data_IF_762469245291
#
_entry.id   IF_762469245291
#
_cell.length_a   1.000
_cell.length_b   1.000
_cell.length_c   1.000
_cell.angle_alpha   90.00
_cell.angle_beta   90.00
_cell.angle_gamma   90.00
#
_symmetry.space_group_name_H-M   'P 1'
#
loop_
_entity.id
_entity.type
_entity.pdbx_description
1 polymer ?
#
# COMPACT_ATOMS: atom_id res chain seq x y z
N UNK A 1 5.73 17.69 0.24
CA UNK A 1 4.99 17.80 2.07
C UNK A 1 2.96 17.77 1.86
N UNK A 2 2.50 16.98 0.28
CA UNK A 2 1.75 16.74 0.44
C UNK A 2 1.83 14.70 0.60
N UNK A 3 2.29 14.47 0.72
CA UNK A 3 2.78 13.05 0.45
C UNK A 3 2.41 11.65 1.07
N UNK A 4 1.74 11.89 2.37
CA UNK A 4 1.53 10.96 2.90
C UNK A 4 -0.61 11.01 3.68
N UNK A 5 -1.00 11.94 2.76
CA UNK A 5 -2.54 12.15 3.32
C UNK A 5 -2.80 12.78 1.91
N UNK A 6 -4.47 12.53 1.88
CA UNK A 6 -5.28 12.38 0.64
C UNK A 6 -6.49 13.64 0.65
N UNK A 7 -6.45 14.06 0.41
CA UNK A 7 -7.80 15.09 -0.27
C UNK A 7 -8.38 14.60 -0.67
N UNK A 8 -10.04 14.49 -0.05
CA UNK A 8 -11.10 14.33 -0.19
C UNK A 8 -12.33 15.70 -0.90
N UNK A 9 -13.22 15.12 -1.03
CA UNK A 9 -14.01 16.82 -1.32
C UNK A 9 -14.26 17.00 0.20
N UNK A 10 -14.43 16.84 1.00
CA UNK A 10 -15.39 16.64 2.33
C UNK A 10 -13.88 17.03 3.12
N UNK A 11 -12.97 15.79 3.65
CA UNK A 11 -12.00 16.23 4.41
C UNK A 11 -10.54 15.92 3.87
N UNK A 12 -9.54 15.71 4.58
CA UNK A 12 -8.28 15.40 4.82
C UNK A 12 -7.52 13.75 5.44
N UNK A 13 -7.79 13.18 4.31
CA UNK A 13 -7.34 11.46 4.97
C UNK A 13 -5.87 11.54 5.35
N UNK A 14 -6.18 10.64 6.20
CA UNK A 14 -4.55 9.97 6.56
C UNK A 14 -4.24 8.47 7.29
N UNK A 15 -3.82 7.25 7.25
CA UNK A 15 -3.21 6.45 8.22
C UNK A 15 -2.19 6.25 8.82
N UNK A 16 -2.59 6.26 10.41
CA UNK A 16 -1.69 6.19 11.59
C UNK A 16 -0.37 5.00 10.85
N UNK A 17 -0.64 3.94 10.69
CA UNK A 17 0.06 3.08 10.27
C UNK A 17 0.96 3.57 8.93
N UNK A 18 0.75 4.18 8.23
CA UNK A 18 1.67 4.81 7.33
C UNK A 18 2.38 6.16 7.92
N UNK A 19 1.86 6.59 8.98
CA UNK A 19 2.77 8.09 9.27
C UNK A 19 4.05 6.99 9.88
N UNK A 20 3.30 5.93 11.03
CA UNK A 20 4.49 5.08 11.67
C UNK A 20 5.19 4.55 10.85
N UNK A 21 4.72 3.97 9.64
CA UNK A 21 5.67 3.05 8.38
C UNK A 21 6.85 4.41 8.51
N UNK A 22 6.61 5.34 7.73
CA UNK A 22 7.60 6.52 7.46
C UNK A 22 8.59 6.78 8.57
N UNK A 23 7.92 7.06 9.67
CA UNK A 23 9.05 7.30 10.74
C UNK A 23 9.93 6.38 11.36
N UNK A 24 9.28 4.69 11.26
CA UNK A 24 10.00 3.54 12.09
C UNK A 24 9.65 2.65 11.29
N UNK A 25 10.25 2.34 10.17
CA UNK A 25 9.90 1.55 9.11
C UNK A 25 10.32 0.02 9.63
N UNK A 26 11.04 -0.19 10.54
CA UNK A 26 11.62 -1.56 11.17
C UNK A 26 10.87 -1.64 12.53
N UNK A 27 10.02 -1.14 13.18
CA UNK A 27 10.11 -0.71 14.20
C UNK A 27 7.84 -0.13 13.62
N UNK A 28 7.56 -1.00 13.57
CA UNK A 28 5.65 -1.60 13.66
C UNK A 28 5.09 -1.79 14.45
N UNK A 29 5.57 -1.53 15.88
CA UNK A 29 5.30 -1.45 17.23
C UNK A 29 3.48 -1.17 17.30
N UNK A 30 2.68 -1.30 17.91
CA UNK A 30 1.59 -0.98 18.03
C UNK A 30 1.53 -0.19 18.92
N UNK A 31 2.74 0.34 19.16
CA UNK A 31 2.87 1.68 19.98
C UNK A 31 3.30 2.82 19.48
N UNK A 32 2.65 4.13 19.74
CA UNK A 32 2.75 5.04 19.12
C UNK A 32 3.96 6.38 19.96
N UNK A 33 5.20 6.50 19.57
CA UNK A 33 5.98 7.59 20.51
C UNK A 33 5.57 8.94 20.04
N UNK A 34 6.29 10.09 20.31
CA UNK A 34 5.98 11.29 19.99
C UNK A 34 5.83 11.56 18.61
N UNK A 35 7.02 11.48 17.78
CA UNK A 35 7.47 11.66 16.19
C UNK A 35 6.02 11.63 15.20
N UNK A 36 5.04 10.20 15.43
CA UNK A 36 4.44 10.41 14.71
C UNK A 36 2.95 11.63 14.39
N UNK A 37 2.32 11.73 15.88
CA UNK A 37 1.74 12.83 16.44
C UNK A 37 2.18 14.05 15.67
N UNK A 38 3.10 14.75 16.02
CA UNK A 38 4.13 15.73 15.23
C UNK A 38 4.05 15.87 13.69
N UNK A 39 3.80 14.62 13.12
CA UNK A 39 3.44 14.56 12.01
C UNK A 39 1.99 14.72 11.51
N UNK A 40 0.98 13.92 12.53
CA UNK A 40 -0.21 14.94 12.45
C UNK A 40 -0.75 15.78 12.74
N UNK A 41 0.09 16.57 13.57
CA UNK A 41 0.10 18.30 13.47
C UNK A 41 0.12 18.89 12.69
N UNK A 42 1.29 18.43 11.82
CA UNK A 42 1.44 18.84 10.21
C UNK A 42 0.59 18.89 9.05
N UNK A 43 -0.03 17.90 9.31
CA UNK A 43 -1.68 17.45 8.07
C UNK A 43 -2.44 18.42 8.63
N UNK A 44 -2.83 18.78 10.20
CA UNK A 44 -3.90 20.03 10.78
C UNK A 44 -3.56 21.24 10.17
N UNK A 45 -1.86 21.54 10.04
CA UNK A 45 -1.60 22.64 9.20
C UNK A 45 -1.29 22.60 7.87
N UNK A 46 -1.76 22.02 7.27
CA UNK A 46 -1.83 21.75 5.32
C UNK A 46 -3.11 21.83 5.41
N UNK A 47 -4.27 21.23 6.04
CA UNK A 47 -5.77 20.70 5.70
C UNK A 47 -6.80 21.36 5.01
N UNK A 48 -5.98 22.91 5.29
CA UNK A 48 -7.01 24.15 5.06
C UNK A 48 -8.31 24.16 6.41
N UNK A 49 -9.20 23.84 5.56
CA UNK A 49 -10.21 24.18 6.52
C UNK A 49 -11.57 22.77 6.57
N UNK A 50 -10.55 22.14 6.44
CA UNK A 50 -10.95 20.43 5.59
C UNK A 50 -11.17 19.50 7.53
N UNK A 51 -11.85 18.71 7.26
CA UNK A 51 -12.46 17.70 8.63
C UNK A 51 -10.76 17.11 8.27
N UNK A 52 -10.32 16.52 9.44
CA UNK A 52 -9.56 15.60 9.83
C UNK A 52 -9.63 14.29 9.73
N UNK A 53 -9.76 13.44 8.54
CA UNK A 53 -10.14 11.71 9.20
C UNK A 53 -8.67 10.92 9.03
N UNK A 54 -9.01 10.29 10.37
CA UNK A 54 -7.18 9.30 10.51
C UNK A 54 -7.92 7.79 10.76
N UNK A 55 -7.45 6.87 10.13
CA UNK A 55 -7.90 5.76 10.28
C UNK A 55 -6.40 5.19 11.39
N UNK A 56 -6.90 4.55 12.38
CA UNK A 56 -6.35 4.27 13.83
C UNK A 56 -6.10 2.61 13.27
N UNK A 57 -6.19 1.69 12.83
CA UNK A 57 -6.19 0.31 12.31
C UNK A 57 -4.55 -0.01 12.30
N UNK A 58 -4.77 -1.03 13.33
CA UNK A 58 -3.51 -1.54 13.59
C UNK A 58 -2.71 -1.31 14.92
N UNK A 59 -3.38 -0.16 15.29
CA UNK A 59 -2.57 1.03 16.93
C UNK A 59 -3.18 0.25 18.05
N UNK A 60 -3.06 -0.62 18.70
CA UNK A 60 -3.20 -1.09 20.19
C UNK A 60 -2.89 -0.86 21.90
N UNK A 61 -1.64 0.30 21.48
CA UNK A 61 -1.21 1.37 22.88
C UNK A 61 -0.71 3.03 22.11
N UNK A 62 -0.87 3.63 23.56
CA UNK A 62 -0.82 5.06 23.04
C UNK A 62 0.28 5.13 24.01
N UNK A 63 1.05 6.31 24.06
CA UNK A 63 1.98 6.89 25.15
C UNK A 63 0.78 7.44 25.63
N UNK A 64 1.07 8.16 27.06
CA UNK A 64 0.67 9.12 27.57
C UNK A 64 1.33 10.59 27.20
N UNK A 65 0.64 11.22 26.32
CA UNK A 65 1.00 12.67 25.93
C UNK A 65 1.23 12.26 24.46
N UNK A 66 1.37 11.36 23.94
CA UNK A 66 1.56 11.35 22.78
C UNK A 66 0.94 12.07 21.73
N UNK A 67 -0.84 12.22 22.16
CA UNK A 67 -1.41 13.27 20.80
C UNK A 67 -1.35 14.69 21.33
N UNK A 68 -0.60 15.07 22.26
CA UNK A 68 -0.86 16.43 22.66
C UNK A 68 -0.21 17.74 21.82
N UNK A 69 0.60 17.31 20.96
CA UNK A 69 1.25 18.27 20.18
C UNK A 69 0.48 18.46 18.93
N UNK A 70 -0.74 17.19 18.74
CA UNK A 70 -1.61 17.24 17.57
C UNK A 70 -3.17 17.71 18.41
N UNK A 71 -3.47 17.92 19.19
CA UNK A 71 -4.61 18.16 20.38
C UNK A 71 -4.66 19.93 20.35
N UNK A 72 -3.44 20.41 20.77
CA UNK A 72 -3.01 21.57 20.77
C UNK A 72 -3.11 22.24 19.46
N UNK A 73 -2.92 22.06 17.83
CA UNK A 73 -3.24 22.38 17.02
C UNK A 73 -4.26 22.30 16.19
N UNK A 74 -5.25 21.01 16.55
CA UNK A 74 -6.50 21.05 16.62
C UNK A 74 -7.35 22.27 17.19
N UNK A 75 -6.98 22.39 18.38
CA UNK A 75 -7.32 24.03 19.08
C UNK A 75 -6.80 25.22 18.20
N UNK A 76 -5.55 25.30 18.20
CA UNK A 76 -5.25 26.35 17.73
C UNK A 76 -5.81 26.98 16.13
N UNK A 77 -5.65 25.83 15.11
CA UNK A 77 -6.98 25.92 14.02
C UNK A 77 -8.38 25.92 14.14
N UNK A 78 -8.93 25.74 15.36
CA UNK A 78 -10.10 25.44 15.45
C UNK A 78 -10.50 24.16 14.41
N UNK A 79 -10.12 23.19 14.12
CA UNK A 79 -10.62 21.73 13.41
C UNK A 79 -10.79 20.59 14.08
N UNK A 80 -12.07 20.09 13.43
CA UNK A 80 -12.31 18.72 13.63
C UNK A 80 -11.30 17.68 13.58
N UNK A 81 -11.57 16.94 13.98
CA UNK A 81 -10.97 15.37 14.07
C UNK A 81 -11.47 14.38 13.73
N UNK A 82 -11.83 13.49 13.55
CA UNK A 82 -12.63 12.08 13.13
C UNK A 82 -11.65 11.20 13.28
N UNK A 83 -11.59 9.99 14.36
CA UNK A 83 -10.93 8.47 14.06
C UNK A 83 -11.67 7.66 13.44
N UNK A 84 -11.32 6.73 12.91
CA UNK A 84 -12.24 5.37 12.18
C UNK A 84 -11.14 4.37 12.31
N UNK A 85 -11.77 3.26 12.84
CA UNK A 85 -11.03 1.64 13.46
C UNK A 85 -10.15 2.16 14.59
N UNK A 86 -10.82 2.82 15.64
CA UNK A 86 -10.31 3.54 16.48
C UNK A 86 -10.04 2.61 17.75
N UNK A 87 -10.25 0.79 17.80
CA UNK A 87 -10.80 0.20 18.82
C UNK A 87 -9.88 0.01 19.70
N UNK A 88 -8.20 0.16 19.69
CA UNK A 88 -6.67 -0.08 19.80
C UNK A 88 -6.93 1.45 21.14
N UNK A 89 -7.48 2.02 20.75
CA UNK A 89 -7.65 3.68 21.36
C UNK A 89 -8.28 3.57 22.58
N UNK A 90 -7.80 3.38 23.98
CA UNK A 90 -8.86 3.22 25.28
C UNK A 90 -9.16 4.35 25.60
N UNK A 91 -10.64 4.44 26.21
CA UNK A 91 -11.12 5.79 26.31
C UNK A 91 -10.03 6.33 27.75
N UNK A 92 -9.48 5.97 28.35
CA UNK A 92 -9.02 5.86 29.68
C UNK A 92 -7.58 6.98 29.07
N UNK A 93 -6.71 6.47 27.61
CA UNK A 93 -6.06 6.79 27.70
C UNK A 93 -5.60 8.02 27.14
N UNK A 94 -7.00 8.33 26.26
CA UNK A 94 -7.75 9.86 25.83
C UNK A 94 -8.32 10.60 26.68
N UNK A 95 -9.03 10.12 27.54
CA UNK A 95 -9.56 11.09 28.73
C UNK A 95 -8.30 11.87 29.41
N UNK A 96 -7.43 11.66 29.70
CA UNK A 96 -6.36 12.38 30.21
C UNK A 96 -5.32 13.45 29.03
N UNK A 97 -4.85 13.43 27.91
CA UNK A 97 -4.86 14.57 27.21
C UNK A 97 -5.71 14.87 26.73
N UNK A 98 -7.18 14.96 26.68
CA UNK A 98 -8.11 15.76 26.12
C UNK A 98 -8.85 16.81 27.51
N UNK A 99 -8.23 16.19 28.78
CA UNK A 99 -8.63 16.90 29.87
C UNK A 99 -7.30 18.31 29.49
N UNK A 100 -6.51 18.24 29.57
CA UNK A 100 -5.28 19.30 29.49
C UNK A 100 -5.55 20.01 28.23
N UNK A 101 -6.11 19.57 27.43
CA UNK A 101 -6.30 20.44 26.67
C UNK A 101 -8.12 20.90 26.00
N UNK A 102 -8.00 22.27 26.12
CA UNK A 102 -9.99 22.51 25.87
C UNK A 102 -10.24 21.71 24.57
N UNK A 103 -10.77 20.53 24.55
CA UNK A 103 -11.77 19.95 23.73
C UNK A 103 -12.95 20.06 24.00
N UNK A 104 -13.94 20.87 23.55
CA UNK A 104 -15.03 21.24 23.56
C UNK A 104 -16.37 19.75 23.11
N UNK A 105 -15.90 19.06 22.83
CA UNK A 105 -16.66 17.98 22.09
C UNK A 105 -15.64 16.35 22.16
N UNK A 106 -16.09 15.32 22.69
CA UNK A 106 -15.81 14.21 22.57
C UNK A 106 -16.81 13.17 22.07
N UNK A 107 -17.25 12.63 21.23
CA UNK A 107 -18.24 11.59 21.13
C UNK A 107 -17.90 10.38 20.50
N UNK A 108 -18.04 9.19 21.28
CA UNK A 108 -17.69 7.52 21.23
C UNK A 108 -19.22 7.37 20.57
N UNK A 109 -18.90 6.97 19.19
CA UNK A 109 -19.93 5.84 18.02
C UNK A 109 -19.42 4.20 18.18
N UNK A 110 -20.16 3.67 18.20
CA UNK A 110 -19.55 2.26 17.93
C UNK A 110 -18.13 2.54 16.79
N UNK A 111 -18.09 3.01 15.50
CA UNK A 111 -16.98 3.12 14.67
C UNK A 111 -16.76 4.52 14.52
N UNK A 112 -16.61 5.63 15.10
CA UNK A 112 -15.92 6.63 15.03
C UNK A 112 -15.98 7.55 16.48
N UNK A 113 -14.62 8.06 16.49
CA UNK A 113 -14.30 8.78 17.59
C UNK A 113 -14.14 10.05 17.63
N UNK A 114 -14.86 11.31 17.34
CA UNK A 114 -15.21 12.89 17.39
C UNK A 114 -13.97 13.54 18.42
N UNK A 115 -13.25 13.98 18.10
CA UNK A 115 -12.46 15.57 18.44
C UNK A 115 -12.65 16.77 18.04
N UNK A 116 -13.46 17.18 18.77
CA UNK A 116 -13.38 19.07 18.13
C UNK A 116 -13.00 20.23 19.43
N UNK A 117 -12.82 21.27 19.22
CA UNK A 117 -12.35 22.51 19.85
C UNK A 117 -13.69 23.45 19.78
N UNK A 118 -14.83 23.24 18.74
CA UNK A 118 -16.10 23.56 19.27
C UNK A 118 -17.17 22.77 19.23
N UNK A 119 -18.03 23.33 20.06
CA UNK A 119 -19.99 22.35 19.69
C UNK A 119 -20.31 21.85 18.98
N UNK A 120 -20.26 20.80 18.89
CA UNK A 120 -20.88 19.65 17.35
C UNK A 120 -22.57 19.91 17.49
N UNK A 121 -23.00 20.99 16.77
CA UNK A 121 -24.50 21.00 16.65
C UNK A 121 -24.95 19.97 16.17
N UNK A 122 -24.68 19.24 15.52
CA UNK A 122 -25.68 17.96 14.56
C UNK A 122 -24.56 17.22 13.27
N UNK A 123 -23.74 16.46 13.89
CA UNK A 123 -23.16 15.41 13.02
C UNK A 123 -23.52 14.16 12.55
N UNK A 124 -24.15 13.93 11.59
CA UNK A 124 -24.54 12.92 10.79
C UNK A 124 -23.65 12.60 9.89
N UNK A 125 -22.02 12.15 10.44
CA UNK A 125 -21.27 11.48 9.71
C UNK A 125 -21.85 10.12 9.86
N UNK A 126 -21.70 9.74 8.46
CA UNK A 126 -22.28 7.89 8.14
C UNK A 126 -20.63 7.44 7.76
N UNK A 127 -20.52 6.26 8.86
CA UNK A 127 -18.89 6.00 8.65
C UNK A 127 -18.93 5.77 7.45
N UNK A 128 -20.01 4.78 6.78
CA UNK A 128 -19.80 4.29 5.36
C UNK A 128 -19.72 5.24 4.41
N UNK A 129 -20.15 6.52 4.16
CA UNK A 129 -20.27 7.53 3.49
C UNK A 129 -18.29 8.14 3.49
N UNK A 130 -17.87 8.01 4.39
CA UNK A 130 -16.52 8.43 4.79
C UNK A 130 -15.44 7.36 3.95
N UNK A 131 -15.51 5.78 4.57
CA UNK A 131 -15.42 4.58 3.88
C UNK A 131 -15.01 4.48 2.43
N UNK A 132 -16.96 5.12 1.50
CA UNK A 132 -16.41 5.04 0.70
C UNK A 132 -15.85 5.93 -0.35
N UNK A 133 -15.38 7.23 0.51
CA UNK A 133 -14.75 8.57 -0.03
C UNK A 133 -12.77 8.45 0.24
N UNK A 134 -12.94 7.80 0.92
CA UNK A 134 -11.69 7.30 1.38
C UNK A 134 -11.18 6.53 0.02
N UNK A 135 -11.53 4.94 0.00
CA UNK A 135 -11.42 3.98 -0.91
C UNK A 135 -11.60 4.71 -2.31
N UNK A 136 -12.31 5.77 -2.97
CA UNK A 136 -12.23 6.56 -4.25
C UNK A 136 -10.93 7.29 -4.05
N UNK A 137 -10.84 8.08 -2.86
CA UNK A 137 -9.42 9.00 -3.22
C UNK A 137 -7.73 7.98 -3.24
N UNK A 138 -7.98 6.81 -2.77
CA UNK A 138 -7.15 5.71 -2.44
C UNK A 138 -7.13 5.62 -4.08
N UNK A 139 -7.85 4.94 -4.48
CA UNK A 139 -7.75 4.18 -5.79
C UNK A 139 -7.51 5.18 -6.67
N UNK A 140 -7.89 6.47 -6.59
CA UNK A 140 -7.56 7.52 -7.83
C UNK A 140 -6.30 7.55 -7.79
N UNK A 141 -5.61 8.01 -6.48
CA UNK A 141 -4.12 7.84 -6.00
C UNK A 141 -3.27 6.88 -6.44
N UNK A 142 -3.71 5.29 -6.26
CA UNK A 142 -2.86 4.79 -7.01
C UNK A 142 -3.07 4.62 -8.01
N UNK A 143 -4.50 4.72 -8.82
CA UNK A 143 -4.14 4.46 -10.20
C UNK A 143 -3.63 5.59 -11.24
N UNK A 144 -3.51 6.77 -10.38
CA UNK A 144 -2.78 7.90 -11.38
C UNK A 144 -1.41 8.00 -10.54
N UNK A 145 -1.07 6.83 -9.86
CA UNK A 145 0.67 6.99 -9.51
C UNK A 145 1.13 5.88 -10.69
N UNK A 146 -0.10 4.60 -11.02
CA UNK A 146 0.47 3.59 -11.79
C UNK A 146 0.52 4.10 -13.71
N UNK A 147 -0.55 4.67 -14.18
CA UNK A 147 -0.96 5.70 -15.24
C UNK A 147 0.66 6.77 -15.69
N UNK A 148 0.67 7.76 -14.53
CA UNK A 148 1.53 8.66 -14.78
C UNK A 148 3.07 7.93 -14.82
N UNK A 149 3.74 6.77 -14.66
CA UNK A 149 4.64 6.43 -15.00
C UNK A 149 4.94 5.55 -16.24
N UNK A 150 3.89 5.92 -17.07
CA UNK A 150 4.03 5.69 -18.52
C UNK A 150 5.42 6.52 -19.22
N UNK A 151 5.92 5.99 -19.80
CA UNK A 151 6.79 6.47 -21.17
C UNK A 151 6.49 5.95 -22.07
N UNK A 152 6.28 7.30 -22.95
CA UNK A 152 6.26 7.26 -24.45
C UNK A 152 7.60 7.24 -24.96
N UNK A 153 7.72 6.20 -26.51
CA UNK A 153 8.89 6.25 -27.15
C UNK A 153 9.02 7.82 -27.73
N UNK A 154 10.03 8.06 -28.51
CA UNK A 154 9.74 9.48 -28.93
C UNK A 154 9.43 9.35 -30.45
N UNK A 155 8.62 10.16 -30.55
CA UNK A 155 7.56 10.53 -32.17
C UNK A 155 6.29 9.30 -31.90
N UNK A 156 6.11 8.65 -30.88
CA UNK A 156 5.40 7.59 -30.28
C UNK A 156 5.58 6.17 -31.03
N UNK A 157 6.84 6.42 -31.61
CA UNK A 157 7.74 4.84 -32.51
C UNK A 157 7.25 4.04 -31.84
N UNK A 158 6.53 2.71 -32.07
CA UNK A 158 6.56 1.01 -32.05
C UNK A 158 7.61 0.20 -31.69
N UNK A 159 8.29 0.34 -31.17
CA UNK A 159 9.44 -0.25 -30.53
C UNK A 159 9.03 -1.85 -29.20
N UNK A 160 9.88 -2.99 -29.95
CA UNK A 160 9.97 -4.36 -28.81
C UNK A 160 9.87 -3.76 -27.92
N UNK A 161 8.96 -4.38 -26.88
CA UNK A 161 8.99 -4.44 -25.37
C UNK A 161 10.06 -5.40 -24.94
N UNK A 162 11.02 -5.09 -23.63
CA UNK A 162 12.19 -6.18 -23.33
C UNK A 162 11.48 -7.60 -22.96
N UNK A 163 11.80 -8.68 -23.75
CA UNK A 163 11.71 -10.12 -23.13
C UNK A 163 10.46 -10.60 -23.53
N UNK A 164 9.36 -9.84 -24.81
CA UNK A 164 8.69 -9.92 -25.19
C UNK A 164 8.32 -9.93 -26.79
N UNK A 165 7.54 -10.55 -27.10
CA UNK A 165 7.80 -10.56 -28.97
C UNK A 165 6.27 -9.19 -29.33
N UNK A 166 5.72 -8.54 -28.11
CA UNK A 166 5.30 -7.35 -28.73
C UNK A 166 5.71 -5.95 -29.09
N UNK A 167 5.33 -5.38 -29.72
CA UNK A 167 5.66 -3.82 -29.90
C UNK A 167 4.78 -2.95 -29.13
N UNK A 168 5.61 -1.55 -28.90
CA UNK A 168 4.62 -0.92 -28.08
C UNK A 168 5.01 0.48 -28.21
N UNK A 169 4.71 1.15 -28.54
CA UNK A 169 4.99 2.68 -28.30
C UNK A 169 4.91 3.80 -27.05
N UNK A 170 5.23 2.95 -25.92
CA UNK A 170 5.76 3.17 -24.92
C UNK A 170 5.86 2.32 -23.72
N UNK A 171 6.07 2.17 -22.47
CA UNK A 171 6.41 1.69 -21.37
C UNK A 171 5.84 1.83 -20.10
N UNK A 172 5.93 1.22 -19.42
CA UNK A 172 5.16 1.80 -17.63
C UNK A 172 6.93 1.63 -17.08
N UNK A 173 7.33 2.32 -16.32
CA UNK A 173 8.23 2.34 -15.70
C UNK A 173 8.07 2.28 -13.85
N UNK A 174 8.34 1.22 -13.56
CA UNK A 174 8.04 1.44 -12.32
C UNK A 174 9.45 2.49 -11.19
N UNK A 175 10.19 2.39 -12.00
CA UNK A 175 11.15 3.68 -10.70
C UNK A 175 11.05 4.80 -10.93
N UNK A 176 9.46 5.49 -11.47
CA UNK A 176 8.91 6.87 -11.38
C UNK A 176 8.04 6.61 -10.40
N UNK A 177 7.12 5.63 -9.94
CA UNK A 177 6.81 5.54 -8.49
C UNK A 177 7.65 5.25 -7.43
N UNK A 178 8.67 4.54 -7.87
CA UNK A 178 9.55 3.88 -6.39
C UNK A 178 10.44 5.74 -6.30
N UNK A 179 10.80 6.36 -7.02
CA UNK A 179 11.25 8.02 -6.89
C UNK A 179 10.60 8.86 -6.43
N UNK A 180 8.93 8.17 -6.45
CA UNK A 180 8.12 9.67 -5.66
C UNK A 180 7.51 9.10 -4.40
N UNK A 181 7.87 9.33 -3.19
CA UNK A 181 7.79 8.95 -2.38
C UNK A 181 6.10 8.64 -1.94
N UNK A 182 5.47 9.89 -2.37
CA UNK A 182 3.86 9.91 -2.37
C UNK A 182 3.34 8.42 -2.86
N UNK A 183 3.81 8.78 -4.54
CA UNK A 183 3.50 7.63 -5.09
C UNK A 183 3.72 6.02 -4.46
N UNK A 184 5.20 5.79 -4.13
CA UNK A 184 5.87 4.90 -3.75
C UNK A 184 4.81 4.46 -2.68
N UNK A 185 4.84 5.29 -1.38
CA UNK A 185 3.53 4.92 -0.42
C UNK A 185 2.01 4.79 -0.56
N UNK A 186 1.71 4.92 -0.97
CA UNK A 186 -0.12 4.55 -1.92
C UNK A 186 -0.05 3.52 -2.11
N UNK A 187 0.63 3.18 -3.36
CA UNK A 187 1.17 2.44 -4.47
C UNK A 187 1.64 0.86 -3.40
N UNK A 188 2.45 0.88 -2.14
CA UNK A 188 3.20 -0.06 -1.59
C UNK A 188 2.03 -0.37 -0.20
N UNK A 189 1.06 0.73 0.25
CA UNK A 189 0.03 0.23 1.30
C UNK A 189 -0.76 -0.30 0.22
N UNK A 190 -1.66 -0.29 -0.86
CA UNK A 190 -2.54 -1.09 -1.50
C UNK A 190 -1.94 -2.62 -1.85
N UNK A 191 -0.70 -2.14 -2.06
CA UNK A 191 -0.04 -3.82 -2.58
C UNK A 191 -0.34 -4.33 -1.37
N UNK A 192 0.19 -4.05 -0.19
CA UNK A 192 0.10 -4.53 0.83
C UNK A 192 -1.22 -5.25 1.64
N UNK A 193 -2.18 -4.03 1.49
CA UNK A 193 -4.07 -4.59 1.74
C UNK A 193 -4.02 -5.80 0.56
N UNK A 194 -3.80 -5.43 -0.58
CA UNK A 194 -4.22 -6.80 -1.46
C UNK A 194 -3.38 -8.10 -1.06
N UNK A 195 -2.39 -8.19 -0.63
CA UNK A 195 -1.47 -9.01 -0.45
C UNK A 195 -2.67 -9.88 1.23
N UNK A 196 -2.50 -8.95 2.19
CA UNK A 196 -3.40 -9.62 3.27
C UNK A 196 -4.72 -9.90 3.04
N UNK A 197 -5.22 -9.74 1.98
CA UNK A 197 -6.37 -9.62 1.89
C UNK A 197 -6.41 -11.75 1.11
N UNK A 198 -5.53 -11.43 -0.05
CA UNK A 198 -5.38 -12.86 -0.77
C UNK A 198 -4.34 -13.85 0.32
N UNK A 199 -3.96 -13.71 1.08
CA UNK A 199 -3.27 -14.29 1.94
C UNK A 199 -4.66 -14.88 3.05
N UNK A 200 -5.37 -13.83 3.14
CA UNK A 200 -7.00 -14.43 4.42
C UNK A 200 -7.87 -15.26 3.00
N UNK A 201 -7.84 -14.83 2.10
CA UNK A 201 -9.31 -15.24 1.05
C UNK A 201 -8.97 -16.80 0.70
N UNK A 202 -7.63 -16.41 0.56
CA UNK A 202 -6.90 -17.96 -0.02
C UNK A 202 -6.39 -18.85 0.99
N UNK A 203 -6.19 -18.48 2.21
CA UNK A 203 -5.11 -19.02 3.54
C UNK A 203 -4.49 -19.15 3.04
N UNK A 204 -3.13 -18.38 2.43
CA UNK A 204 -1.88 -18.90 2.06
C UNK A 204 -1.02 -18.75 3.53
N UNK A 205 -0.13 -19.95 3.47
CA UNK A 205 0.55 -20.44 4.29
C UNK A 205 -0.26 -20.81 5.92
N UNK A 206 0.97 -21.66 6.84
CA UNK A 206 0.36 -22.29 8.10
C UNK A 206 1.90 -22.70 8.63
N UNK A 207 1.52 -23.18 9.76
CA UNK A 207 2.65 -23.56 10.71
C UNK A 207 3.70 -24.20 9.84
N UNK A 208 3.06 -25.36 8.68
CA UNK A 208 4.75 -25.74 8.38
C UNK A 208 4.99 -25.27 7.17
N UNK A 209 4.18 -24.97 6.74
CA UNK A 209 4.31 -24.00 5.05
C UNK A 209 4.06 -22.42 5.06
N UNK A 210 4.69 -21.71 5.44
CA UNK A 210 4.42 -20.48 6.27
C UNK A 210 4.20 -19.52 4.70
N UNK A 211 3.94 -18.58 4.85
CA UNK A 211 3.51 -17.63 3.72
C UNK A 211 5.41 -16.87 3.51
N UNK A 212 5.49 -16.90 2.32
CA UNK A 212 6.77 -16.07 1.48
C UNK A 212 6.18 -14.93 1.15
N UNK A 213 6.69 -13.92 0.44
CA UNK A 213 6.67 -13.40 -0.89
C UNK A 213 8.02 -13.36 -1.50
N UNK A 214 7.91 -13.49 -2.85
CA UNK A 214 8.93 -13.44 -3.82
C UNK A 214 9.04 -12.40 -4.86
N UNK A 215 9.83 -11.94 -5.15
CA UNK A 215 10.30 -11.11 -6.38
C UNK A 215 11.47 -11.05 -7.27
N UNK A 216 11.33 -11.00 -8.51
CA UNK A 216 12.45 -11.53 -9.70
C UNK A 216 12.03 -10.29 -10.53
N UNK A 217 12.50 -9.20 -9.81
CA UNK A 217 13.40 -7.84 -10.74
C UNK A 217 13.99 -6.56 -9.45
N UNK A 218 15.11 -5.94 -9.62
CA UNK A 218 15.54 -5.28 -8.06
C UNK A 218 14.07 -3.92 -8.36
N UNK A 219 13.12 -3.78 -10.12
CA UNK A 219 12.05 -2.95 -9.45
C UNK A 219 11.02 -3.54 -8.79
N UNK A 220 11.35 -4.73 -9.12
CA UNK A 220 9.89 -5.67 -7.98
C UNK A 220 10.50 -5.47 -6.59
N UNK A 221 11.64 -6.06 -6.40
CA UNK A 221 12.11 -6.00 -4.91
C UNK A 221 11.66 -4.74 -4.20
N UNK A 222 12.22 -3.64 -4.52
CA UNK A 222 11.75 -2.46 -3.72
C UNK A 222 10.46 -2.16 -3.06
N UNK A 223 9.31 -3.04 -4.39
CA UNK A 223 8.04 -3.13 -4.12
C UNK A 223 7.58 -3.76 -3.02
N UNK A 224 8.61 -5.28 -3.23
CA UNK A 224 7.97 -6.47 -2.37
C UNK A 224 8.64 -6.05 -0.97
N UNK A 225 9.64 -5.46 -0.90
CA UNK A 225 10.45 -5.11 0.56
C UNK A 225 9.82 -4.04 1.09
N UNK A 226 8.97 -3.56 1.05
CA UNK A 226 8.18 -2.23 1.10
C UNK A 226 6.72 -2.65 2.00
N UNK A 227 6.12 -3.99 1.58
CA UNK A 227 4.78 -4.89 1.37
C UNK A 227 5.32 -6.05 2.21
N UNK A 228 6.85 -6.34 2.51
CA UNK A 228 7.48 -7.33 3.25
C UNK A 228 7.32 -6.63 4.87
N UNK A 229 7.61 -5.49 4.74
CA UNK A 229 7.49 -4.57 6.18
C UNK A 229 6.56 -4.51 6.75
N UNK A 230 5.19 -4.11 6.06
CA UNK A 230 3.82 -3.47 6.27
C UNK A 230 3.08 -5.11 6.38
N UNK A 231 2.81 -6.22 6.15
CA UNK A 231 2.65 -7.37 6.29
C UNK A 231 2.98 -8.29 7.41
N UNK A 232 4.74 -7.95 7.74
CA UNK A 232 5.35 -8.96 8.47
C UNK A 232 5.62 -10.10 7.34
N UNK A 233 4.96 -10.34 6.05
CA UNK A 233 5.53 -11.79 5.64
C UNK A 233 6.85 -10.91 5.26
N UNK A 234 7.80 -12.35 5.33
CA UNK A 234 9.43 -12.54 5.04
C UNK A 234 9.49 -12.35 3.31
N UNK A 235 10.69 -11.21 2.83
CA UNK A 235 10.59 -11.47 1.47
C UNK A 235 11.67 -12.18 0.82
N UNK A 236 11.69 -12.74 -0.25
CA UNK A 236 12.87 -13.44 -1.15
C UNK A 236 12.98 -12.57 -2.69
N UNK A 237 14.11 -12.34 -2.80
CA UNK A 237 14.85 -11.80 -3.89
C UNK A 237 15.31 -12.74 -4.65
N UNK A 238 14.96 -12.63 -6.36
CA UNK A 238 15.72 -13.46 -7.12
C UNK A 238 16.58 -12.22 -7.71
N UNK A 239 17.54 -12.51 -8.05
CA UNK A 239 19.30 -11.35 -8.79
C UNK A 239 18.55 -12.23 -10.25
N UNK A 240 18.80 -11.13 -11.29
CA UNK A 240 18.64 -11.89 -12.57
C UNK A 240 20.03 -12.20 -12.84
N UNK A 241 21.05 -12.33 -12.36
CA UNK A 241 22.01 -13.08 -12.31
C UNK A 241 21.91 -15.12 -12.19
N UNK A 242 20.85 -15.03 -11.78
CA UNK A 242 20.15 -16.31 -11.54
C UNK A 242 20.51 -16.61 -9.53
N UNK A 243 20.53 -17.87 -9.40
CA UNK A 243 20.83 -17.91 -7.99
C UNK A 243 22.50 -17.70 -7.92
N UNK A 244 22.75 -16.83 -6.79
CA UNK A 244 23.88 -16.77 -7.35
C UNK A 244 24.77 -17.73 -5.59
N UNK A 245 24.52 -18.69 -6.31
CA UNK A 245 24.90 -19.88 -5.73
C UNK A 245 26.20 -20.45 -6.22
N UNK A 246 26.98 -20.15 -5.48
CA UNK A 246 28.50 -20.83 -6.40
C UNK A 246 27.83 -22.64 -6.59
N UNK A 247 28.54 -22.67 -7.71
CA UNK A 247 27.82 -24.31 -8.28
C UNK A 247 28.30 -25.19 -7.00
N UNK A 248 28.64 -25.21 -6.07
CA UNK A 248 29.19 -26.11 -5.01
C UNK A 248 28.44 -26.19 -3.59
N UNK A 249 27.21 -25.38 -3.24
CA UNK A 249 26.74 -25.09 -2.27
C UNK A 249 25.00 -25.50 -2.48
N UNK A 250 25.00 -26.43 -2.86
CA UNK A 250 22.86 -27.14 -2.92
C UNK A 250 23.08 -27.96 -1.81
N UNK A 251 23.48 -27.32 -0.30
CA UNK A 251 22.72 -27.32 0.88
C UNK A 251 21.69 -26.05 0.93
N UNK A 252 20.89 -25.83 0.00
CA UNK A 252 19.87 -25.11 0.12
C UNK A 252 19.38 -26.34 0.94
N UNK A 253 18.62 -25.50 2.29
CA UNK A 253 17.45 -26.31 3.29
C UNK A 253 16.77 -26.88 2.04
N UNK A 254 16.64 -27.69 1.95
CA UNK A 254 15.42 -28.76 0.80
C UNK A 254 14.22 -28.96 1.72
N UNK A 255 14.40 -28.84 3.35
CA UNK A 255 13.79 -29.13 4.29
C UNK A 255 12.83 -28.20 4.67
N UNK A 256 12.68 -26.44 4.37
CA UNK A 256 12.18 -25.49 4.00
C UNK A 256 11.15 -25.39 3.06
N UNK A 257 10.27 -25.89 3.29
CA UNK A 257 8.75 -25.34 2.25
C UNK A 257 8.33 -24.21 2.59
N UNK A 258 7.44 -23.45 1.81
CA UNK A 258 7.06 -22.40 1.72
C UNK A 258 6.05 -22.27 0.79
N UNK A 259 4.90 -21.79 1.17
CA UNK A 259 3.78 -21.07 -0.13
C UNK A 259 3.98 -19.41 -0.35
N UNK A 260 4.62 -19.14 -1.82
CA UNK A 260 5.01 -17.93 -2.12
C UNK A 260 4.25 -17.43 -2.69
N UNK A 261 4.38 -16.04 -2.38
CA UNK A 261 3.15 -15.27 -3.41
C UNK A 261 4.59 -14.14 -3.86
N UNK A 262 4.11 -14.02 -5.15
CA UNK A 262 4.79 -13.23 -6.34
C UNK A 262 4.70 -11.88 -5.94
N UNK A 263 5.09 -10.93 -5.70
CA UNK A 263 5.26 -9.14 -5.86
C UNK A 263 5.96 -8.73 -7.02
N UNK A 264 5.57 -8.49 -7.86
CA UNK A 264 6.06 -7.67 -9.10
C UNK A 264 5.57 -6.62 -9.58
N UNK A 265 5.98 -5.59 -10.56
CA UNK A 265 5.90 -4.22 -11.34
C UNK A 265 4.75 -4.93 -12.23
N UNK A 266 4.98 -4.95 -13.40
CA UNK A 266 4.35 -5.05 -14.48
C UNK A 266 4.21 -6.13 -15.04
N UNK A 267 2.99 -6.96 -15.27
CA UNK A 267 2.77 -8.07 -15.92
C UNK A 267 2.87 -8.06 -17.75
N UNK A 268 3.72 -8.17 -18.09
CA UNK A 268 3.28 -8.28 -19.79
C UNK A 268 3.48 -9.51 -20.52
N UNK A 269 4.54 -10.47 -20.05
CA UNK A 269 4.79 -11.55 -20.66
C UNK A 269 4.83 -13.08 -19.94
N UNK A 270 4.98 -12.46 -18.81
CA UNK A 270 4.63 -13.52 -17.61
C UNK A 270 6.28 -14.12 -17.10
N UNK A 271 7.57 -13.45 -17.83
CA UNK A 271 8.42 -14.38 -17.94
C UNK A 271 9.55 -14.31 -16.12
N UNK A 272 9.13 -12.92 -15.81
CA UNK A 272 9.61 -12.53 -14.45
C UNK A 272 8.79 -13.82 -13.42
N UNK A 273 7.35 -13.97 -13.98
CA UNK A 273 6.42 -15.34 -13.05
C UNK A 273 7.27 -16.46 -13.11
N UNK A 274 7.26 -16.94 -14.23
CA UNK A 274 7.55 -18.70 -14.62
C UNK A 274 9.25 -18.63 -13.72
N UNK A 275 10.16 -17.74 -13.78
CA UNK A 275 11.42 -17.53 -13.29
C UNK A 275 10.81 -17.81 -11.10
N UNK A 276 9.92 -17.43 -11.37
CA UNK A 276 9.92 -17.20 -9.52
C UNK A 276 8.92 -18.60 -9.55
N UNK A 277 8.45 -19.32 -10.22
CA UNK A 277 7.61 -20.39 -9.75
C UNK A 277 8.71 -21.77 -10.12
N UNK A 278 9.83 -21.32 -11.12
CA UNK A 278 10.77 -22.41 -11.56
C UNK A 278 11.41 -22.50 -9.98
N UNK A 279 11.88 -21.19 -9.38
CA UNK A 279 12.65 -21.47 -8.02
C UNK A 279 11.75 -21.87 -6.80
N UNK A 280 10.32 -21.08 -7.18
CA UNK A 280 9.68 -21.99 -5.97
C UNK A 280 9.69 -23.58 -6.13
N UNK A 281 9.67 -24.17 -6.94
CA UNK A 281 9.69 -25.64 -7.86
C UNK A 281 10.41 -26.09 -7.18
N UNK A 282 12.23 -25.38 -7.35
CA UNK A 282 13.19 -25.96 -7.11
C UNK A 282 13.58 -26.76 -5.30
N UNK A 283 12.53 -25.55 -4.32
CA UNK A 283 12.71 -25.60 -3.32
C UNK A 283 11.50 -26.28 -2.50
N UNK A 284 10.55 -27.23 -3.78
CA UNK A 284 9.69 -27.80 -3.02
C UNK A 284 8.66 -26.89 -2.66
N UNK A 285 8.41 -25.89 -2.77
CA UNK A 285 7.54 -24.72 -2.19
C UNK A 285 6.63 -24.37 -3.68
N UNK A 286 5.25 -23.51 -3.23
CA UNK A 286 4.42 -24.03 -4.44
C UNK A 286 4.04 -22.35 -3.96
N UNK A 287 3.87 -21.93 -5.90
CA UNK A 287 4.01 -20.72 -6.01
C UNK A 287 2.61 -20.21 -6.81
N UNK A 288 1.31 -19.93 -6.21
CA UNK A 288 -0.19 -19.79 -7.32
C UNK A 288 -0.55 -18.27 -7.50
N UNK A 289 -0.34 -17.89 -6.52
CA UNK A 289 -0.94 -16.53 -6.08
C UNK A 289 0.50 -15.00 -6.47
N UNK A 290 -0.34 -14.68 -7.04
CA UNK A 290 0.64 -13.16 -7.48
C UNK A 290 0.15 -11.78 -7.44
N UNK A 291 0.73 -10.98 -6.90
CA UNK A 291 0.22 -9.34 -6.84
C UNK A 291 0.90 -8.42 -7.23
N UNK A 292 0.62 -7.94 -8.63
CA UNK A 292 1.15 -6.72 -9.48
C UNK A 292 0.56 -5.19 -9.42
N UNK A 293 1.57 -4.47 -9.83
CA UNK A 293 0.81 -3.03 -10.04
C UNK A 293 -0.21 -3.03 -11.22
N UNK A 294 -0.03 -3.97 -12.29
CA UNK A 294 -0.82 -4.04 -13.43
C UNK A 294 -0.63 -4.79 -14.18
N UNK A 295 -1.30 -5.93 -15.10
CA UNK A 295 -1.17 -6.64 -16.09
C UNK A 295 -1.95 -6.09 -17.09
N UNK A 296 -1.35 -6.46 -18.59
CA UNK A 296 -1.57 -6.22 -19.64
C UNK A 296 -2.45 -7.45 -19.88
N UNK A 297 -2.68 -8.59 -20.13
CA UNK A 297 -3.64 -9.64 -19.84
C UNK A 297 -4.02 -9.82 -18.87
N UNK A 298 -5.18 -10.54 -18.95
CA UNK A 298 -6.43 -10.78 -17.94
C UNK A 298 -5.99 -11.95 -16.95
N UNK A 299 -6.56 -12.07 -15.75
CA UNK A 299 -6.51 -12.87 -14.88
C UNK A 299 -6.46 -14.67 -15.33
N UNK A 300 -7.37 -14.76 -16.10
CA UNK A 300 -7.90 -15.96 -17.13
C UNK A 300 -6.70 -16.45 -17.90
N UNK A 301 -5.82 -15.67 -18.12
CA UNK A 301 -4.38 -15.97 -19.56
C UNK A 301 -3.28 -16.23 -18.53
N UNK A 302 -3.43 -16.60 -17.27
CA UNK A 302 -2.88 -16.80 -16.67
C UNK A 302 -2.73 -18.34 -15.55
N UNK A 303 -4.33 -18.47 -15.41
CA UNK A 303 -5.04 -19.08 -14.58
C UNK A 303 -4.26 -20.36 -14.77
N UNK A 304 -3.46 -21.01 -15.74
CA UNK A 304 -3.29 -22.29 -15.87
C UNK A 304 -1.73 -21.92 -14.87
N UNK A 305 -1.13 -21.14 -14.53
CA UNK A 305 0.11 -20.30 -14.47
C UNK A 305 0.57 -20.22 -12.58
N UNK A 306 -0.73 -19.16 -12.65
CA UNK A 306 -0.56 -18.02 -11.44
C UNK A 306 -1.83 -17.12 -11.57
N UNK A 307 -2.46 -17.09 -10.16
CA UNK A 307 -3.64 -16.61 -10.49
C UNK A 307 -3.18 -15.10 -9.65
N UNK A 308 -2.96 -13.93 -10.79
CA UNK A 308 -2.69 -13.06 -11.05
C UNK A 308 -3.44 -11.50 -10.16
N UNK A 309 -2.88 -11.09 -9.46
CA UNK A 309 -4.11 -9.94 -8.57
C UNK A 309 -3.99 -9.02 -8.79
N UNK A 310 -3.84 -8.15 -10.31
CA UNK A 310 -3.56 -6.72 -10.28
C UNK A 310 -4.10 -5.50 -9.55
N UNK A 311 -3.27 -4.14 -8.89
CA UNK A 311 -3.73 -3.35 -8.42
C UNK A 311 -5.09 -2.62 -9.35
N UNK A 312 -4.75 -2.58 -10.42
CA UNK A 312 -5.45 -2.01 -11.64
C UNK A 312 -5.66 -3.22 -12.86
N UNK A 313 -7.22 -3.60 -13.08
CA UNK A 313 -7.30 -4.57 -13.48
C UNK A 313 -7.14 -4.70 -15.31
N UNK A 314 -6.84 -3.38 -15.80
CA UNK A 314 -6.11 -3.32 -17.23
C UNK A 314 -5.16 -2.05 -17.48
N UNK A 315 -4.20 -2.38 -18.20
CA UNK A 315 -3.69 -1.29 -18.75
C UNK A 315 -4.08 -1.19 -20.12
N UNK A 316 -5.16 -1.82 -20.52
CA UNK A 316 -5.50 -1.65 -22.16
C UNK A 316 -7.38 -1.05 -22.05
N UNK A 317 -7.78 -0.75 -20.69
CA UNK A 317 -8.78 0.07 -20.54
C UNK A 317 -8.31 1.76 -20.85
N UNK A 318 -9.64 2.01 -21.41
CA UNK A 318 -9.57 3.57 -21.84
C UNK A 318 -10.11 3.52 -19.75
N UNK A 319 -9.16 4.43 -19.27
CA UNK A 319 -9.12 5.41 -18.13
C UNK A 319 -9.44 6.58 -18.52
N UNK A 320 -9.79 7.36 -18.51
CA UNK A 320 -10.43 8.53 -18.92
C UNK A 320 -9.14 9.45 -19.61
N UNK A 321 -8.82 10.82 -19.25
CA UNK A 321 -8.15 11.46 -20.43
C UNK A 321 -6.59 10.85 -20.35
N UNK A 322 -5.90 9.89 -20.18
CA UNK A 322 -4.45 9.35 -20.21
C UNK A 322 -4.31 9.10 -21.79
N UNK A 323 -3.10 9.79 -21.50
CA UNK A 323 -2.58 9.02 -23.31
C UNK A 323 -2.43 7.24 -22.95
N UNK A 324 -2.60 6.67 -24.17
CA UNK A 324 -2.57 5.61 -24.16
C UNK A 324 -1.23 4.95 -24.73
N UNK A 325 -0.43 3.55 -23.95
CA UNK A 325 0.36 2.94 -24.32
C UNK A 325 -0.32 1.54 -25.16
N UNK A 326 0.18 1.90 -26.53
CA UNK A 326 -0.77 1.67 -27.33
C UNK A 326 0.29 -0.19 -27.81
N UNK A 327 -0.25 -1.23 -27.75
CA UNK A 327 0.14 -2.64 -27.74
C UNK A 327 0.04 -3.33 -29.33
N UNK A 328 0.97 -4.30 -29.77
CA UNK A 328 0.94 -4.81 -31.27
C UNK A 328 1.74 -5.88 -31.51
N UNK A 329 1.43 -6.82 -32.14
CA UNK A 329 2.14 -7.94 -32.36
C UNK A 329 2.90 -7.72 -33.85
N UNK A 330 4.28 -8.09 -33.78
CA UNK A 330 5.28 -7.63 -34.78
C UNK A 330 4.25 -8.25 -36.19
N UNK A 331 4.38 -7.89 -37.45
CA UNK A 331 3.43 -8.08 -38.30
C UNK A 331 4.04 -8.87 -39.57
#
# INVERSE_FOLDING_TARGET
MNEFYLYTEHFCYTSIEGILWRISPFNLSNFIPEKPTESLARIVDSAGSKTIVIDWDGISNLHIHSLNSFLKKLKSFGKTALFINYAGLEKSKLTDPCKVYEINHVSIGDEILILSPNPIQNSNYKIEDIYQEIQKARNNKVTDSILNSAEFHYNGEFKPLASTPLLSNGEYNSNKIIGVPSSFFWVTFALAEKVKQIVEQYRIGNAKRPAKLISVSLRASALGAAVSMLTGIPLETINHFGPVNKPFNIEADLSFTCDYIYIGDYTIGGTEIKIAQTYAALKNSILNHGVVLASLFTSSDYEHIVKIHPLIDSLNSKIGSYSKIEFKLPS
#
